data_IF_101466595988
#
_entry.id   IF_101466595988
#
_cell.length_a   1.000
_cell.length_b   1.000
_cell.length_c   1.000
_cell.angle_alpha   90.00
_cell.angle_beta   90.00
_cell.angle_gamma   90.00
#
_symmetry.space_group_name_H-M   'P 1'
#
loop_
_entity.id
_entity.type
_entity.pdbx_description
1 polymer ?
#
# COMPACT_ATOMS: atom_id res chain seq x y z
N UNK A 1 18.03 3.63 -34.71
CA UNK A 1 17.01 4.12 -33.28
C UNK A 1 17.09 3.33 -32.09
N UNK A 2 17.42 4.38 -31.17
CA UNK A 2 17.62 3.38 -29.91
C UNK A 2 15.73 3.23 -29.62
N UNK A 3 15.95 1.87 -29.14
CA UNK A 3 14.56 1.53 -28.56
C UNK A 3 14.08 2.00 -27.52
N UNK A 4 13.46 3.07 -27.34
CA UNK A 4 12.76 3.28 -25.55
C UNK A 4 11.86 2.47 -25.38
N UNK A 5 11.92 1.97 -23.95
CA UNK A 5 10.91 0.97 -23.15
C UNK A 5 9.82 2.08 -23.04
N UNK A 6 9.14 1.25 -22.42
CA UNK A 6 7.48 2.37 -22.48
C UNK A 6 7.16 2.07 -21.00
N UNK A 7 7.36 0.53 -20.66
CA UNK A 7 7.04 -0.12 -18.82
C UNK A 7 8.37 -0.31 -18.42
N UNK A 8 8.35 -0.57 -17.19
CA UNK A 8 9.58 -0.70 -16.36
C UNK A 8 8.30 -1.45 -14.78
N UNK A 9 7.83 -2.82 -14.88
CA UNK A 9 7.05 -3.04 -13.65
C UNK A 9 8.75 -3.27 -12.56
N UNK A 10 8.45 -2.97 -11.76
CA UNK A 10 9.32 -2.85 -10.20
C UNK A 10 8.15 -4.25 -9.65
N UNK A 11 9.35 -5.09 -8.79
CA UNK A 11 8.77 -5.71 -7.92
C UNK A 11 9.37 -5.34 -6.94
N UNK A 12 9.02 -5.00 -5.54
CA UNK A 12 9.72 -5.43 -4.72
C UNK A 12 9.44 -6.74 -4.08
N UNK A 13 10.61 -7.04 -3.51
CA UNK A 13 10.44 -9.01 -3.14
C UNK A 13 11.40 -9.27 -1.37
N UNK A 14 9.99 -9.74 -1.11
CA UNK A 14 10.87 -10.77 0.32
C UNK A 14 10.09 -11.66 0.65
N UNK A 15 10.40 -12.75 0.60
CA UNK A 15 10.11 -14.15 0.78
C UNK A 15 10.29 -15.47 0.07
N UNK A 16 9.13 -15.59 -0.37
CA UNK A 16 9.42 -16.82 -1.17
C UNK A 16 9.59 -16.48 -3.01
N UNK A 17 10.11 -16.78 -3.90
CA UNK A 17 10.17 -16.27 -5.07
C UNK A 17 8.55 -16.95 -6.28
N UNK A 18 8.19 -18.08 -5.96
CA UNK A 18 7.28 -18.42 -6.70
C UNK A 18 6.08 -17.68 -6.99
N UNK A 19 5.29 -16.94 -6.13
CA UNK A 19 4.40 -15.60 -6.72
C UNK A 19 5.14 -14.71 -7.64
N UNK A 20 6.41 -13.73 -7.50
CA UNK A 20 6.81 -12.94 -8.26
C UNK A 20 7.40 -14.04 -10.12
N UNK A 21 7.77 -15.45 -9.69
CA UNK A 21 7.59 -16.02 -11.29
C UNK A 21 6.83 -16.00 -11.93
N UNK A 22 5.90 -16.42 -10.98
CA UNK A 22 4.30 -16.16 -11.57
C UNK A 22 3.71 -14.76 -12.47
N UNK A 23 3.72 -13.86 -11.74
CA UNK A 23 3.83 -12.31 -11.81
C UNK A 23 4.79 -12.41 -13.33
N UNK A 24 6.58 -12.68 -13.62
CA UNK A 24 7.17 -12.92 -14.37
C UNK A 24 6.74 -12.75 -15.55
N UNK A 25 6.33 -13.99 -15.30
CA UNK A 25 5.24 -15.08 -16.71
C UNK A 25 4.18 -14.40 -17.35
N UNK A 26 3.31 -13.73 -16.08
CA UNK A 26 2.03 -13.32 -16.71
C UNK A 26 2.24 -11.84 -17.39
N UNK A 27 3.53 -10.97 -17.13
CA UNK A 27 4.33 -10.20 -17.71
C UNK A 27 4.61 -10.15 -19.08
N UNK A 28 5.37 -11.96 -19.55
CA UNK A 28 5.69 -12.02 -20.30
C UNK A 28 4.64 -12.59 -21.73
N UNK A 29 3.61 -12.75 -20.61
CA UNK A 29 2.44 -13.31 -21.68
C UNK A 29 2.00 -11.97 -21.96
N UNK A 30 2.09 -10.68 -21.83
CA UNK A 30 0.94 -9.41 -22.01
C UNK A 30 1.31 -9.58 -23.58
N UNK A 31 -0.57 -8.83 -23.95
CA UNK A 31 -1.03 -8.64 -25.30
C UNK A 31 -1.33 -7.18 -25.24
N UNK A 32 -1.59 -6.84 -26.43
CA UNK A 32 -1.73 -5.42 -27.10
C UNK A 32 -0.57 -4.67 -26.58
N UNK A 33 0.47 -5.32 -26.24
CA UNK A 33 1.88 -4.34 -26.06
C UNK A 33 2.93 -5.02 -26.45
N UNK A 34 4.24 -4.66 -27.04
CA UNK A 34 5.32 -5.52 -27.60
C UNK A 34 5.98 -5.60 -26.03
N UNK A 35 6.10 -7.24 -25.53
CA UNK A 35 7.01 -7.65 -24.51
C UNK A 35 8.47 -6.98 -24.73
N UNK A 36 8.70 -6.84 -25.80
CA UNK A 36 10.37 -5.71 -25.56
C UNK A 36 9.65 -3.92 -25.34
N UNK A 37 8.90 -3.96 -24.81
CA UNK A 37 8.75 -2.85 -24.28
C UNK A 37 8.48 -2.78 -23.11
N UNK A 38 8.38 -4.06 -22.48
CA UNK A 38 8.32 -4.31 -21.09
C UNK A 38 9.76 -4.76 -20.18
N UNK A 39 10.22 -3.75 -19.44
CA UNK A 39 11.54 -3.94 -18.43
C UNK A 39 11.15 -4.49 -17.04
N UNK A 40 11.44 -5.82 -16.75
CA UNK A 40 10.84 -6.47 -15.71
C UNK A 40 12.27 -6.14 -14.49
N UNK A 41 11.57 -5.70 -13.08
CA UNK A 41 13.06 -5.14 -12.39
C UNK A 41 12.44 -5.95 -11.16
N UNK A 42 13.25 -7.03 -10.56
CA UNK A 42 12.90 -7.54 -8.94
C UNK A 42 13.86 -6.74 -8.24
N UNK A 43 13.35 -6.32 -7.29
CA UNK A 43 14.26 -5.34 -6.06
C UNK A 43 14.02 -6.30 -4.72
N UNK A 44 15.06 -6.79 -4.65
CA UNK A 44 15.57 -7.87 -3.62
C UNK A 44 15.89 -7.35 -1.91
N UNK A 45 14.94 -7.69 -1.41
CA UNK A 45 15.58 -6.86 0.02
C UNK A 45 15.66 -7.15 0.81
N UNK A 46 16.88 -8.14 1.01
CA UNK A 46 17.45 -9.26 2.00
C UNK A 46 16.55 -10.28 1.89
N UNK A 47 15.62 -11.10 0.97
CA UNK A 47 14.95 -11.98 1.46
C UNK A 47 15.74 -13.76 2.15
N UNK A 48 15.17 -14.29 2.97
CA UNK A 48 15.49 -15.34 3.61
C UNK A 48 16.27 -16.15 2.43
N UNK A 49 15.47 -16.41 1.19
CA UNK A 49 15.85 -17.40 -0.08
C UNK A 49 16.11 -15.87 -0.67
N UNK A 50 17.11 -16.08 -1.44
CA UNK A 50 17.49 -14.47 -2.12
C UNK A 50 16.78 -14.98 -3.60
N UNK A 51 16.15 -14.18 -4.50
CA UNK A 51 15.88 -14.09 -5.75
C UNK A 51 16.54 -15.27 -6.84
N UNK A 52 16.17 -15.95 -7.58
CA UNK A 52 16.84 -16.47 -8.60
C UNK A 52 17.12 -15.62 -9.55
N UNK A 53 18.61 -15.98 -10.42
CA UNK A 53 18.67 -14.70 -11.52
C UNK A 53 17.81 -15.57 -12.67
N UNK A 54 16.54 -14.95 -13.31
CA UNK A 54 15.91 -14.91 -14.18
C UNK A 54 16.39 -14.40 -15.46
N UNK A 55 16.33 -15.23 -16.62
CA UNK A 55 16.94 -14.35 -18.04
C UNK A 55 15.95 -13.48 -18.25
N UNK A 56 16.23 -12.20 -18.64
CA UNK A 56 15.99 -10.62 -19.29
C UNK A 56 15.13 -9.94 -18.16
N UNK A 57 15.30 -10.68 -16.51
CA UNK A 57 15.04 -9.72 -15.22
C UNK A 57 16.23 -8.84 -14.67
N UNK A 58 15.86 -8.12 -14.10
CA UNK A 58 16.90 -6.77 -13.67
C UNK A 58 16.53 -7.56 -12.07
N UNK A 59 17.89 -8.00 -12.16
CA UNK A 59 17.66 -8.29 -9.94
C UNK A 59 18.52 -7.27 -9.41
N UNK A 60 18.03 -6.70 -8.50
CA UNK A 60 18.61 -5.36 -7.88
C UNK A 60 18.64 -6.10 -6.45
N UNK A 61 19.68 -6.72 -5.90
CA UNK A 61 20.11 -6.63 -4.67
C UNK A 61 20.66 -6.26 -3.42
N UNK A 62 19.46 -5.78 -2.76
CA UNK A 62 19.85 -4.71 -1.47
C UNK A 62 20.97 -5.27 -0.27
N UNK A 63 21.77 -4.46 0.12
CA UNK A 63 22.85 -4.91 1.01
C UNK A 63 22.03 -4.95 2.55
N UNK A 64 20.80 -4.38 3.15
CA UNK A 64 19.93 -4.54 4.41
C UNK A 64 18.95 -4.28 3.75
N UNK A 65 17.91 -5.69 4.48
CA UNK A 65 16.57 -5.04 4.46
C UNK A 65 16.12 -3.58 5.45
N UNK A 66 15.39 -2.74 4.17
CA UNK A 66 14.93 -1.45 4.54
C UNK A 66 13.50 -1.37 4.78
N UNK A 67 12.82 -2.44 4.32
CA UNK A 67 10.84 -2.43 3.81
C UNK A 67 10.54 -1.59 2.52
N UNK A 68 9.22 -1.75 2.43
CA UNK A 68 8.76 -1.90 0.95
C UNK A 68 9.48 -0.48 0.37
N UNK A 69 9.44 0.82 1.02
CA UNK A 69 9.44 1.61 0.49
C UNK A 69 10.97 2.03 -0.45
N UNK A 70 12.21 1.09 0.38
CA UNK A 70 13.63 1.54 -0.21
C UNK A 70 13.26 0.34 -0.83
N UNK A 71 12.75 -0.56 -1.21
CA UNK A 71 12.81 -1.70 -2.05
C UNK A 71 12.16 -0.86 -3.58
N UNK A 72 11.17 -0.45 -3.53
CA UNK A 72 10.48 -0.03 -4.73
C UNK A 72 11.33 0.95 -5.02
N UNK A 73 12.25 2.09 -4.10
CA UNK A 73 13.29 2.99 -4.91
C UNK A 73 14.02 2.43 -5.19
N UNK A 74 14.81 1.11 -5.11
CA UNK A 74 16.12 0.53 -5.47
C UNK A 74 15.75 0.04 -6.71
N UNK A 75 14.55 -0.66 -6.98
CA UNK A 75 14.19 -0.70 -8.38
C UNK A 75 13.66 0.14 -9.17
N UNK A 76 13.32 1.22 -9.02
CA UNK A 76 12.97 2.12 -9.33
C UNK A 76 13.93 2.81 -10.03
N UNK A 77 15.15 3.20 -9.45
CA UNK A 77 16.44 3.51 -9.82
C UNK A 77 17.24 2.74 -10.77
N UNK A 78 17.02 1.29 -10.47
CA UNK A 78 17.12 0.52 -11.83
C UNK A 78 16.48 0.42 -13.26
N UNK A 79 15.62 0.80 -12.86
CA UNK A 79 14.11 1.01 -14.22
C UNK A 79 14.59 2.23 -15.34
N UNK A 80 14.12 1.75 -16.54
CA UNK A 80 14.54 2.44 -17.45
C UNK A 80 13.25 3.17 -18.79
N UNK A 81 12.43 2.73 -18.47
CA UNK A 81 10.89 2.58 -18.79
C UNK A 81 10.24 4.50 -18.59
N UNK A 82 9.20 4.59 -19.08
CA UNK A 82 8.75 5.95 -19.52
C UNK A 82 7.76 5.78 -17.89
N UNK A 83 7.28 4.36 -17.81
CA UNK A 83 6.55 4.24 -16.80
C UNK A 83 6.26 3.39 -15.99
N UNK A 84 6.88 3.70 -14.84
CA UNK A 84 6.81 2.72 -13.16
C UNK A 84 5.34 2.07 -12.89
N UNK A 85 5.44 0.57 -13.27
CA UNK A 85 4.62 -0.44 -12.64
C UNK A 85 5.44 -0.59 -11.83
N UNK A 86 4.60 -0.50 -10.06
CA UNK A 86 4.85 -0.39 -8.86
C UNK A 86 4.00 -1.86 -8.67
N UNK A 87 4.49 -3.28 -8.12
CA UNK A 87 3.79 -4.04 -8.74
C UNK A 87 3.91 -4.98 -7.09
N UNK A 88 3.12 -5.06 -6.18
CA UNK A 88 3.43 -6.24 -5.10
C UNK A 88 3.74 -7.55 -5.54
N UNK A 89 4.42 -8.48 -4.77
CA UNK A 89 5.05 -9.80 -5.08
C UNK A 89 3.72 -11.12 -5.01
N UNK A 90 2.61 -10.60 -4.73
CA UNK A 90 1.29 -11.32 -4.34
C UNK A 90 0.30 -11.14 -5.57
N UNK A 91 0.87 -10.46 -6.44
CA UNK A 91 -0.33 -10.03 -7.72
C UNK A 91 -1.09 -11.15 -8.38
N UNK A 92 -2.11 -11.51 -9.40
CA UNK A 92 -2.37 -12.30 -10.45
C UNK A 92 -2.89 -10.85 -11.56
N UNK A 93 -2.25 -11.28 -12.48
CA UNK A 93 -2.39 -9.98 -13.98
C UNK A 93 -2.95 -10.96 -14.74
N UNK A 94 -4.24 -10.21 -15.41
CA UNK A 94 -4.32 -10.79 -16.82
C UNK A 94 -3.57 -10.29 -18.07
N UNK A 95 -3.95 -11.10 -18.37
CA UNK A 95 -3.15 -11.02 -20.21
C UNK A 95 -2.74 -9.44 -20.96
N UNK A 96 -3.90 -8.38 -20.19
CA UNK A 96 -4.07 -7.36 -20.70
C UNK A 96 -3.68 -6.27 -20.22
N UNK A 97 -3.43 -6.51 -18.57
CA UNK A 97 -3.18 -5.50 -17.81
C UNK A 97 -2.53 -4.64 -17.96
N UNK A 98 -1.26 -4.64 -18.78
CA UNK A 98 -0.26 -3.85 -19.07
C UNK A 98 -0.78 -2.63 -19.76
N UNK A 99 -1.08 -3.04 -20.98
CA UNK A 99 -1.83 -2.26 -22.24
C UNK A 99 -3.19 -1.44 -21.53
N UNK A 100 -3.67 -2.35 -21.04
CA UNK A 100 -5.13 -1.44 -20.33
C UNK A 100 -4.55 -0.45 -19.39
N UNK A 101 -3.83 -0.78 -18.63
CA UNK A 101 -3.19 0.38 -17.74
C UNK A 101 -2.32 1.80 -18.25
N UNK A 102 -2.06 0.92 -19.28
CA UNK A 102 -1.04 2.01 -19.96
C UNK A 102 -2.11 3.13 -21.08
N UNK A 103 -3.05 2.33 -21.28
CA UNK A 103 -3.84 2.71 -22.23
C UNK A 103 -4.69 4.38 -21.37
N UNK A 104 -4.99 3.84 -20.02
CA UNK A 104 -5.62 4.42 -19.15
C UNK A 104 -4.84 5.99 -18.36
N UNK A 105 -3.64 5.28 -18.06
CA UNK A 105 -3.03 6.61 -17.72
C UNK A 105 -2.90 7.75 -18.63
N UNK A 106 -2.19 7.01 -19.75
CA UNK A 106 -1.76 7.89 -21.33
C UNK A 106 -3.11 8.67 -21.49
N UNK A 107 -4.70 8.50 -21.16
CA UNK A 107 -5.91 9.41 -21.40
C UNK A 107 -5.59 10.50 -19.98
N UNK A 108 -4.61 10.45 -18.87
CA UNK A 108 -4.67 11.21 -18.15
C UNK A 108 -3.59 12.56 -17.82
N UNK A 109 -2.81 11.96 -18.40
CA UNK A 109 -1.65 12.09 -18.75
C UNK A 109 -0.76 11.99 -17.27
N UNK A 110 0.02 13.07 -16.99
CA UNK A 110 1.23 13.19 -15.68
C UNK A 110 -0.04 12.56 -14.37
N UNK A 111 -0.03 11.42 -14.33
CA UNK A 111 -0.62 11.05 -13.03
C UNK A 111 -0.08 9.35 -12.46
N UNK A 112 -0.65 9.43 -10.96
CA UNK A 112 -0.83 8.26 -10.32
C UNK A 112 -2.06 7.57 -10.55
N UNK A 113 -1.80 6.15 -10.86
CA UNK A 113 -2.96 5.63 -11.18
C UNK A 113 -2.60 3.86 -10.68
N UNK A 114 -3.88 3.72 -10.17
CA UNK A 114 -4.13 1.91 -9.99
C UNK A 114 -5.15 1.62 -10.05
N UNK A 115 -5.19 0.33 -10.75
CA UNK A 115 -6.36 -0.43 -10.82
C UNK A 115 -7.42 -0.81 -9.83
N UNK A 116 -8.57 -1.35 -9.83
CA UNK A 116 -9.11 -2.23 -9.05
C UNK A 116 -8.62 -2.97 -8.92
N UNK A 117 -8.53 -3.16 -6.77
CA UNK A 117 -7.75 -4.67 -6.71
C UNK A 117 -9.10 -5.16 -5.34
N UNK A 118 -9.23 -7.04 -5.75
CA UNK A 118 -10.08 -7.79 -5.64
C UNK A 118 -8.94 -9.16 -4.68
N UNK A 119 -9.80 -9.25 -3.60
CA UNK A 119 -8.93 -10.52 -2.91
C UNK A 119 -9.77 -11.92 -3.41
N UNK A 120 -9.14 -13.08 -3.30
CA UNK A 120 -9.10 -14.23 -4.35
C UNK A 120 -10.86 -14.68 -3.75
N UNK A 121 -11.33 -14.12 -2.49
CA UNK A 121 -12.58 -14.11 -2.70
C UNK A 121 -13.45 -13.29 -3.19
N UNK A 122 -13.26 -12.73 -4.31
CA UNK A 122 -14.10 -11.57 -5.64
C UNK A 122 -14.17 -10.35 -4.55
N UNK A 123 -13.87 -10.25 -3.16
CA UNK A 123 -14.12 -8.87 -2.50
C UNK A 123 -13.22 -7.75 -2.72
N UNK A 124 -13.66 -6.56 -3.32
CA UNK A 124 -13.04 -5.50 -2.99
C UNK A 124 -11.42 -5.01 -2.38
N UNK A 125 -10.71 -5.02 -1.91
CA UNK A 125 -9.63 -4.06 -1.06
C UNK A 125 -10.27 -2.93 -0.66
N UNK A 126 -11.12 -2.29 -0.97
CA UNK A 126 -11.18 -0.38 -0.85
C UNK A 126 -8.94 0.34 -1.19
N UNK A 127 -9.18 -0.47 -2.60
CA UNK A 127 -7.99 1.00 -3.38
C UNK A 127 -8.26 2.30 -3.51
N UNK A 128 -9.19 2.72 -3.08
CA UNK A 128 -9.32 4.28 -3.52
C UNK A 128 -9.47 4.87 -2.05
N UNK A 129 -8.65 5.75 -1.17
CA UNK A 129 -9.14 6.71 0.14
C UNK A 129 -8.43 7.75 0.11
N UNK A 130 -9.23 8.17 1.72
CA UNK A 130 -8.95 9.72 1.78
C UNK A 130 -7.50 10.14 2.23
N UNK A 131 -6.93 11.08 2.38
CA UNK A 131 -5.68 11.26 2.84
C UNK A 131 -6.12 10.90 4.86
N UNK A 132 -5.51 10.12 5.14
CA UNK A 132 -5.44 9.86 6.86
C UNK A 132 -5.66 10.93 7.61
N UNK A 133 -6.66 11.03 8.13
CA UNK A 133 -6.48 12.30 10.00
C UNK A 133 -6.70 11.49 11.12
N UNK A 134 -6.77 12.04 12.14
CA UNK A 134 -6.43 11.24 13.48
C UNK A 134 -7.82 11.04 13.93
N UNK A 135 -8.81 11.66 12.93
CA UNK A 135 -10.32 10.68 13.39
C UNK A 135 -10.11 9.42 12.28
N UNK A 136 -10.02 9.56 10.96
CA UNK A 136 -10.11 8.29 10.33
C UNK A 136 -9.42 6.69 11.42
N UNK A 137 -7.82 7.40 12.04
CA UNK A 137 -6.95 6.20 12.62
C UNK A 137 -7.98 6.00 13.99
N UNK A 138 -8.32 6.56 14.75
CA UNK A 138 -9.09 6.84 16.32
C UNK A 138 -10.62 6.13 15.68
N UNK A 139 -10.97 6.26 14.10
CA UNK A 139 -12.61 5.41 13.96
C UNK A 139 -11.77 3.87 14.06
N UNK A 140 -10.81 3.51 13.10
CA UNK A 140 -10.62 2.17 13.12
C UNK A 140 -10.31 1.61 14.45
N UNK A 141 -9.04 2.50 15.40
CA UNK A 141 -8.99 2.19 16.75
C UNK A 141 -10.24 1.74 17.77
N UNK A 142 -11.43 2.26 17.94
CA UNK A 142 -12.68 2.36 18.08
C UNK A 142 -13.22 1.22 17.81
N UNK A 143 -12.73 -0.37 19.07
CA UNK A 143 -13.00 -1.81 18.46
C UNK A 143 -14.83 -2.05 18.99
N UNK A 144 -15.53 -1.10 19.22
CA UNK A 144 -17.47 -1.52 19.03
C UNK A 144 -17.83 -1.12 17.71
N UNK A 145 -16.63 -0.39 17.29
CA UNK A 145 -17.19 0.00 15.46
C UNK A 145 -17.22 -1.51 14.97
N UNK A 146 -16.22 -2.57 15.15
CA UNK A 146 -15.43 -3.54 13.85
C UNK A 146 -16.89 -4.17 13.36
N UNK A 147 -17.80 -4.15 14.74
CA UNK A 147 -19.30 -5.21 14.15
C UNK A 147 -19.74 -4.56 12.60
N UNK A 148 -19.07 -3.21 12.70
CA UNK A 148 -19.98 -2.31 11.43
C UNK A 148 -18.93 -2.52 10.28
N UNK A 149 -18.10 -3.25 9.99
CA UNK A 149 -17.13 -3.27 9.06
C UNK A 149 -17.72 -3.52 7.88
N UNK A 150 -18.68 -4.36 7.67
CA UNK A 150 -19.28 -5.07 6.45
C UNK A 150 -20.26 -3.63 5.81
N UNK A 151 -19.97 -2.33 6.43
CA UNK A 151 -20.95 -0.90 5.92
C UNK A 151 -20.06 -0.52 5.36
N UNK A 152 -20.91 0.39 4.05
CA UNK A 152 -20.33 1.77 4.08
C UNK A 152 -20.16 2.40 4.53
N UNK A 153 -21.05 2.87 5.58
CA UNK A 153 -20.68 3.55 6.90
C UNK A 153 -19.38 3.73 7.71
N UNK A 154 -18.65 2.50 7.83
CA UNK A 154 -17.69 2.28 9.07
C UNK A 154 -16.31 2.40 7.36
N UNK A 155 -16.23 2.06 6.42
CA UNK A 155 -15.72 2.16 5.38
C UNK A 155 -15.30 3.90 5.06
N UNK A 156 -16.50 4.37 5.27
CA UNK A 156 -16.10 6.05 4.97
C UNK A 156 -15.82 6.91 6.58
N UNK A 157 -15.82 6.08 7.67
CA UNK A 157 -15.56 6.39 9.13
C UNK A 157 -13.92 6.18 8.92
N UNK A 158 -13.22 5.53 8.27
CA UNK A 158 -11.77 4.73 8.34
C UNK A 158 -11.37 5.56 6.87
N UNK A 159 -11.81 6.29 6.41
CA UNK A 159 -11.29 7.11 5.11
C UNK A 159 -11.25 6.36 3.91
N UNK A 160 -12.16 5.47 3.54
CA UNK A 160 -12.19 5.10 2.31
C UNK A 160 -13.20 5.57 1.28
N UNK A 161 -13.07 5.44 0.43
CA UNK A 161 -13.60 6.67 -0.71
C UNK A 161 -14.47 5.42 -1.58
N UNK A 162 -15.52 5.44 -0.91
CA UNK A 162 -16.49 4.37 -0.79
C UNK A 162 -17.14 4.38 -2.60
N UNK A 163 -17.66 5.70 -2.63
CA UNK A 163 -18.17 6.05 -3.87
C UNK A 163 -17.00 5.96 -5.04
N UNK A 164 -15.73 5.95 -4.90
CA UNK A 164 -14.71 5.43 -6.28
C UNK A 164 -14.43 4.04 -6.11
N UNK A 165 -14.50 3.59 -5.18
CA UNK A 165 -14.22 2.21 -4.96
C UNK A 165 -15.58 1.07 -5.78
N UNK A 166 -16.86 2.07 -5.35
CA UNK A 166 -17.90 0.83 -6.74
C UNK A 166 -18.29 1.84 -7.37
N UNK A 167 -17.66 2.76 -7.77
CA UNK A 167 -18.23 3.15 -9.44
C UNK A 167 -17.46 2.47 -10.41
N UNK A 168 -18.11 2.91 -11.75
CA UNK A 168 -17.65 2.27 -12.73
C UNK A 168 -16.61 3.35 -13.94
N UNK A 169 -16.73 4.57 -13.68
CA UNK A 169 -15.73 5.07 -13.86
C UNK A 169 -14.41 5.57 -13.33
N UNK A 170 -13.34 6.17 -14.57
CA UNK A 170 -12.05 6.45 -13.98
C UNK A 170 -12.44 7.22 -12.48
N UNK A 171 -11.92 7.48 -11.56
CA UNK A 171 -12.32 8.60 -10.42
C UNK A 171 -10.66 8.97 -9.49
N UNK A 172 -10.92 10.60 -9.43
CA UNK A 172 -9.90 11.36 -8.96
C UNK A 172 -10.13 11.00 -7.93
N UNK A 173 -9.04 10.53 -7.17
CA UNK A 173 -8.76 9.95 -5.35
C UNK A 173 -8.01 10.85 -4.93
N UNK A 174 -7.69 10.96 -3.50
CA UNK A 174 -6.78 11.43 -2.68
C UNK A 174 -5.44 10.25 -2.80
N UNK A 175 -5.36 9.32 -2.57
CA UNK A 175 -4.57 7.98 -2.49
C UNK A 175 -5.26 6.55 -2.91
N UNK A 176 -4.13 6.00 -3.81
CA UNK A 176 -4.40 4.44 -3.84
C UNK A 176 -3.48 3.36 -3.29
N UNK A 177 -3.50 2.73 -2.76
CA UNK A 177 -3.20 1.12 -2.16
C UNK A 177 -2.05 0.86 -3.06
N UNK A 178 -0.98 0.87 -2.16
CA UNK A 178 0.35 0.76 -2.85
C UNK A 178 0.11 -0.47 -3.28
N UNK A 179 -0.08 -1.63 -3.42
CA UNK A 179 -0.41 -3.31 -4.33
C UNK A 179 -0.09 -3.42 -5.93
N UNK A 180 -0.54 -2.31 -6.10
CA UNK A 180 -0.56 -2.05 -7.17
C UNK A 180 -0.60 -0.34 -7.89
N UNK A 181 0.40 0.44 -8.46
CA UNK A 181 0.88 1.58 -8.74
C UNK A 181 1.31 2.21 -10.16
N UNK A 182 0.99 2.76 -10.86
CA UNK A 182 1.43 3.34 -12.11
C UNK A 182 2.06 4.75 -12.14
N UNK A 183 3.02 4.87 -12.33
CA UNK A 183 3.59 6.74 -12.16
C UNK A 183 4.57 6.20 -13.38
N UNK A 184 4.28 7.90 -13.87
CA UNK A 184 5.62 8.24 -14.92
C UNK A 184 6.71 8.48 -14.35
N UNK A 185 7.72 7.57 -14.58
CA UNK A 185 9.38 7.39 -13.71
C UNK A 185 9.87 8.88 -13.69
N UNK A 186 10.14 9.60 -14.56
CA UNK A 186 10.02 11.18 -14.31
C UNK A 186 9.77 11.86 -13.61
N UNK A 187 8.43 11.22 -12.62
CA UNK A 187 7.82 11.95 -11.93
C UNK A 187 7.79 11.51 -10.73
N UNK A 188 7.80 10.08 -10.29
CA UNK A 188 8.46 9.31 -9.35
C UNK A 188 9.91 10.29 -8.29
N UNK A 189 10.72 9.97 -9.75
CA UNK A 189 11.94 10.59 -9.19
C UNK A 189 11.73 12.61 -8.91
N UNK A 190 11.20 12.92 -9.55
CA UNK A 190 10.92 14.46 -9.65
C UNK A 190 10.20 14.53 -8.16
N UNK A 191 9.85 13.81 -7.55
CA UNK A 191 8.65 13.68 -6.18
C UNK A 191 9.82 13.18 -4.96
N UNK A 192 10.96 12.78 -5.49
CA UNK A 192 11.83 12.35 -4.70
C UNK A 192 11.97 10.53 -4.00
N UNK A 193 11.16 10.01 -4.85
CA UNK A 193 10.59 8.23 -4.59
C UNK A 193 9.89 8.21 -3.45
N UNK A 194 9.89 7.14 -2.53
CA UNK A 194 9.06 6.61 -1.76
C UNK A 194 9.78 7.41 -0.41
N UNK A 195 9.59 8.08 0.99
CA UNK A 195 10.43 8.26 1.78
C UNK A 195 11.07 7.24 2.85
N UNK A 196 12.71 7.08 2.66
CA UNK A 196 12.84 5.56 3.50
C UNK A 196 12.80 5.58 4.77
N UNK A 197 12.08 6.68 5.41
CA UNK A 197 11.54 6.93 7.34
C UNK A 197 11.00 5.91 7.33
N UNK A 198 9.80 5.54 6.44
CA UNK A 198 9.08 4.51 6.56
C UNK A 198 9.82 3.16 6.24
N UNK A 199 9.67 1.95 7.10
CA UNK A 199 10.04 0.44 6.96
C UNK A 199 8.79 -0.08 6.17
N UNK A 200 7.25 0.22 6.71
CA UNK A 200 6.35 -0.44 6.09
C UNK A 200 4.98 0.02 6.48
N UNK A 201 4.46 0.62 5.28
CA UNK A 201 2.98 1.25 5.85
C UNK A 201 3.03 2.46 5.45
N UNK A 202 2.27 3.29 4.60
CA UNK A 202 2.25 4.62 4.99
C UNK A 202 3.12 5.54 3.85
N UNK A 203 4.48 4.73 3.85
CA UNK A 203 5.22 5.24 2.41
C UNK A 203 4.45 5.43 1.00
N UNK A 204 3.64 4.97 0.79
CA UNK A 204 2.78 4.88 -0.18
C UNK A 204 1.67 5.92 -0.10
N UNK A 205 1.27 6.25 1.14
CA UNK A 205 0.21 7.43 1.56
C UNK A 205 1.01 8.58 1.20
N UNK A 206 2.62 8.34 1.81
CA UNK A 206 3.59 10.23 2.05
C UNK A 206 3.77 10.50 0.64
N UNK A 207 4.15 9.51 -0.14
CA UNK A 207 4.64 9.93 -1.50
C UNK A 207 3.23 10.46 -2.16
N UNK A 208 1.92 9.48 -2.47
CA UNK A 208 0.72 10.88 -3.08
C UNK A 208 0.59 11.67 -2.42
N UNK A 209 1.05 11.50 -0.95
CA UNK A 209 0.66 13.37 -0.59
C UNK A 209 1.09 14.19 -0.81
N UNK A 210 2.66 14.21 -1.02
CA UNK A 210 3.66 14.85 -1.71
C UNK A 210 3.16 15.21 -3.58
N UNK A 211 2.76 13.94 -4.54
CA UNK A 211 2.15 14.08 -5.22
C UNK A 211 1.23 15.58 -5.52
N UNK A 212 -0.01 15.28 -4.33
CA UNK A 212 -0.74 16.13 -4.58
C UNK A 212 -0.46 17.62 -4.48
N UNK A 213 0.56 17.77 -3.56
CA UNK A 213 1.31 19.10 -3.43
C UNK A 213 1.60 19.60 -4.54
N UNK A 214 2.66 18.45 -5.32
CA UNK A 214 3.14 19.32 -6.60
C UNK A 214 1.66 19.08 -7.89
N UNK A 215 0.56 19.12 -7.53
CA UNK A 215 -0.33 19.28 -8.29
C UNK A 215 -0.50 17.81 -9.40
N UNK A 216 -0.07 16.84 -9.13
CA UNK A 216 -0.03 15.89 -9.75
C UNK A 216 -1.48 14.57 -9.23
N UNK A 217 -2.42 14.30 -9.84
CA UNK A 217 -3.32 13.62 -9.88
C UNK A 217 -3.15 12.13 -9.33
N UNK A 218 -4.62 11.80 -8.55
CA UNK A 218 -4.16 9.92 -8.72
C UNK A 218 -5.95 9.52 -9.16
N UNK A 219 -5.54 8.46 -9.44
CA UNK A 219 -6.84 7.77 -10.31
C UNK A 219 -7.37 6.23 -9.73
N UNK A 220 -8.34 5.98 -9.57
CA UNK A 220 -8.37 4.54 -9.42
C UNK A 220 -9.27 4.48 -10.50
N UNK A 221 -8.90 3.38 -11.45
CA UNK A 221 -8.76 2.92 -12.88
C UNK A 221 -9.96 1.54 -12.73
N UNK A 222 -11.53 1.33 -12.47
CA UNK A 222 -12.12 -0.19 -12.27
C UNK A 222 -12.10 -0.84 -13.45
N UNK A 223 -11.74 0.13 -15.01
CA UNK A 223 -11.77 -0.91 -15.62
C UNK A 223 -11.09 -2.13 -15.55
N UNK A 224 -10.27 -1.74 -15.00
CA UNK A 224 -9.02 -2.93 -15.11
C UNK A 224 -9.13 -3.50 -13.47
N UNK A 225 -9.25 -4.75 -13.78
CA UNK A 225 -8.80 -5.42 -12.34
C UNK A 225 -7.91 -6.38 -12.13
N UNK A 226 -7.45 -6.61 -10.89
CA UNK A 226 -6.11 -7.40 -10.74
C UNK A 226 -6.35 -8.29 -9.50
N UNK A 227 -6.12 -9.48 -8.75
CA UNK A 227 -6.64 -10.17 -7.95
C UNK A 227 -5.02 -9.98 -6.97
N UNK A 228 -5.23 -9.91 -5.83
CA UNK A 228 -4.24 -9.86 -4.70
C UNK A 228 -4.61 -10.22 -3.49
N UNK A 229 -3.73 -11.44 -3.25
CA UNK A 229 -3.70 -11.99 -1.82
C UNK A 229 -3.61 -11.10 -0.90
N UNK A 230 -2.78 -10.17 -0.59
CA UNK A 230 -2.97 -9.79 0.42
C UNK A 230 -2.55 -10.52 2.49
N UNK A 231 -1.89 -10.01 3.29
CA UNK A 231 -2.31 -10.63 4.24
C UNK A 231 -0.64 -11.41 5.04
N UNK A 232 0.37 -11.31 3.53
CA UNK A 232 1.23 -12.55 3.42
C UNK A 232 2.18 -12.19 4.83
N UNK A 233 3.32 -12.50 4.84
CA UNK A 233 4.28 -12.74 5.85
C UNK A 233 4.52 -12.89 6.88
N UNK A 234 4.08 -11.69 7.52
CA UNK A 234 4.39 -11.22 8.81
C UNK A 234 3.25 -11.57 9.85
N UNK A 235 3.83 -11.98 11.40
CA UNK A 235 2.87 -11.98 12.38
C UNK A 235 1.62 -10.80 12.82
N UNK A 236 0.73 -11.02 12.68
CA UNK A 236 -0.19 -10.08 13.08
C UNK A 236 -0.25 -8.64 13.90
N UNK A 237 0.26 -9.14 14.82
CA UNK A 237 1.05 -8.08 16.00
C UNK A 237 2.03 -7.28 15.42
N UNK A 238 2.96 -7.75 14.56
CA UNK A 238 4.39 -7.11 14.68
C UNK A 238 3.66 -6.44 13.17
N UNK A 239 2.75 -6.56 12.19
CA UNK A 239 2.15 -5.49 11.40
C UNK A 239 1.31 -4.63 11.91
N UNK A 240 0.45 -4.80 13.02
CA UNK A 240 -0.28 -3.82 13.36
C UNK A 240 1.01 -2.70 13.86
N UNK A 241 1.74 -3.66 14.77
CA UNK A 241 2.62 -2.28 15.37
C UNK A 241 3.45 -1.25 14.54
N UNK A 242 3.93 -2.02 13.57
CA UNK A 242 4.94 -1.29 12.15
C UNK A 242 3.83 -0.18 11.32
N UNK A 243 2.19 -0.40 11.40
CA UNK A 243 1.38 0.26 10.68
C UNK A 243 1.03 1.54 12.04
N UNK A 244 1.08 1.14 13.06
CA UNK A 244 0.65 2.08 13.99
C UNK A 244 1.99 2.93 14.21
N UNK A 245 3.64 2.18 13.96
CA UNK A 245 4.57 3.74 13.67
C UNK A 245 4.84 4.23 12.59
N UNK A 246 4.06 3.67 11.47
CA UNK A 246 4.44 4.13 10.25
C UNK A 246 3.13 5.52 10.42
N UNK A 247 1.99 4.84 10.91
CA UNK A 247 0.75 6.47 10.78
C UNK A 247 1.82 7.57 11.82
N UNK A 248 2.16 7.25 13.42
CA UNK A 248 3.19 8.33 14.16
C UNK A 248 4.44 8.90 12.60
N UNK A 249 4.92 8.45 12.23
CA UNK A 249 5.76 9.01 11.18
C UNK A 249 5.22 10.05 10.40
N UNK A 250 3.88 9.43 9.59
CA UNK A 250 3.41 10.27 8.53
C UNK A 250 2.47 11.47 9.67
N UNK A 251 2.18 11.01 10.70
CA UNK A 251 1.26 12.18 11.42
C UNK A 251 2.42 13.43 12.05
N UNK A 252 3.64 12.79 12.34
CA UNK A 252 4.22 13.83 12.65
C UNK A 252 5.23 14.58 11.78
N UNK A 253 5.65 13.81 10.48
CA UNK A 253 5.95 14.66 9.51
C UNK A 253 4.89 15.76 8.92
N UNK A 254 4.11 15.48 9.33
CA UNK A 254 2.33 16.29 8.53
C UNK A 254 1.86 17.33 9.76
N UNK A 255 2.80 17.35 10.92
CA UNK A 255 2.33 18.57 11.83
C UNK A 255 1.08 18.19 12.44
N UNK A 256 0.23 16.58 12.90
CA UNK A 256 -0.67 16.35 13.80
C UNK A 256 -0.48 15.00 14.44
N UNK A 257 0.49 14.52 14.79
CA UNK A 257 1.36 13.11 15.68
C UNK A 257 0.68 13.54 17.16
N UNK A 258 0.49 14.64 17.64
CA UNK A 258 -0.15 14.99 19.10
C UNK A 258 -1.63 15.12 19.28
N UNK A 259 -2.13 15.26 18.10
CA UNK A 259 -3.37 15.09 17.92
C UNK A 259 -3.56 13.88 18.33
N UNK A 260 -3.17 13.14 17.32
CA UNK A 260 -3.52 11.54 16.77
C UNK A 260 -3.10 10.82 18.44
N UNK A 261 -1.55 10.97 19.19
CA UNK A 261 -1.38 10.49 20.14
C UNK A 261 -2.80 10.60 21.36
N UNK A 262 -3.19 11.68 21.55
CA UNK A 262 -4.24 12.41 22.49
C UNK A 262 -5.30 11.41 22.30
N UNK A 263 -5.80 11.69 20.79
CA UNK A 263 -7.22 11.13 20.31
C UNK A 263 -6.81 9.58 20.56
N UNK A 264 -6.10 8.46 20.31
CA UNK A 264 -5.86 7.31 20.35
C UNK A 264 -5.79 6.75 21.71
N UNK A 265 -4.87 7.84 22.70
CA UNK A 265 -5.34 7.42 23.97
C UNK A 265 -6.47 7.66 24.64
N UNK A 266 -7.64 8.36 24.33
CA UNK A 266 -8.65 8.94 24.61
C UNK A 266 -9.69 7.67 24.21
N UNK A 267 -9.78 7.17 23.21
CA UNK A 267 -10.08 6.02 22.16
C UNK A 267 -9.80 4.42 23.27
N UNK A 268 -8.52 4.57 23.39
CA UNK A 268 -8.35 3.58 24.17
C UNK A 268 -8.61 3.61 25.52
N UNK A 269 -9.02 4.28 26.01
CA UNK A 269 -9.79 4.58 27.41
C UNK A 269 -11.33 4.22 27.42
N UNK A 270 -12.12 4.78 26.26
CA UNK A 270 -13.83 4.55 25.74
C UNK A 270 -13.63 2.72 25.43
N UNK A 271 -12.62 2.53 24.46
CA UNK A 271 -12.25 1.11 24.59
C UNK A 271 -12.56 0.83 26.32
N UNK A 272 -11.57 0.81 26.93
CA UNK A 272 -11.63 0.30 28.34
C UNK A 272 -13.02 -0.27 28.95
N UNK A 273 -13.77 1.50 28.65
CA UNK A 273 -14.89 1.48 29.67
C UNK A 273 -16.33 0.33 29.06
N UNK A 274 -15.78 0.46 27.43
CA UNK A 274 -16.99 -0.64 26.76
C UNK A 274 -16.78 -1.89 27.32
N UNK A 275 -15.58 -2.82 27.14
CA UNK A 275 -14.58 -3.64 27.10
C UNK A 275 -15.05 -4.31 28.89
N UNK A 276 -14.66 -3.16 29.91
CA UNK A 276 -15.33 -2.96 31.75
C UNK A 276 -16.80 -3.65 31.42
N UNK A 277 -17.02 -2.99 30.33
CA UNK A 277 -19.41 -3.62 30.68
C UNK A 277 -19.44 -4.69 30.14
N UNK A 278 -18.42 -5.32 29.50
CA UNK A 278 -18.72 -6.76 28.67
C UNK A 278 -17.69 -7.76 29.65
N UNK A 279 -16.97 -7.20 30.06
CA UNK A 279 -16.41 -8.57 31.18
C UNK A 279 -17.40 -8.72 32.43
N UNK A 280 -18.42 -8.02 33.15
CA UNK A 280 -19.19 -8.29 33.30
C UNK A 280 -20.03 -8.98 33.49
N UNK A 281 -20.32 -9.32 32.19
CA UNK A 281 -21.11 -10.66 31.32
C UNK A 281 -20.57 -11.46 30.84
N UNK A 282 -18.68 -11.22 30.35
CA UNK A 282 -18.06 -12.28 29.65
C UNK A 282 -16.86 -12.10 30.46
N UNK A 283 -16.21 -13.24 31.25
CA UNK A 283 -15.31 -13.05 32.35
C UNK A 283 -14.29 -13.18 31.59
N UNK A 284 -13.75 -13.59 29.67
CA UNK A 284 -13.23 -13.56 29.24
C UNK A 284 -12.21 -12.61 28.70
N UNK A 285 -13.13 -11.61 28.75
CA UNK A 285 -12.76 -9.86 28.40
C UNK A 285 -11.63 -9.28 29.64
N UNK A 286 -10.66 -9.61 29.15
CA UNK A 286 -10.03 -8.53 29.80
C UNK A 286 -9.47 -7.24 29.52
N UNK A 287 -10.35 -6.25 30.21
CA UNK A 287 -10.36 -5.04 29.99
C UNK A 287 -9.04 -4.18 29.73
N UNK A 288 -8.13 -4.31 31.06
CA UNK A 288 -7.46 -3.73 31.85
C UNK A 288 -5.71 -3.83 30.83
N UNK A 289 -5.81 -5.82 30.34
CA UNK A 289 -5.03 -6.16 29.53
C UNK A 289 -5.36 -5.48 28.11
N UNK A 290 -6.47 -5.42 27.69
CA UNK A 290 -6.31 -4.59 26.39
C UNK A 290 -6.06 -3.40 26.37
N UNK A 291 -6.32 -2.59 27.36
CA UNK A 291 -6.09 -1.50 27.21
C UNK A 291 -4.31 -0.57 27.92
N UNK A 292 -3.76 -1.59 28.44
CA UNK A 292 -2.49 -2.07 28.69
C UNK A 292 -1.23 -1.88 27.09
N UNK A 293 -1.68 -3.21 26.57
CA UNK A 293 -1.45 -3.23 25.18
C UNK A 293 -1.82 -2.13 23.96
N UNK A 294 -2.95 -1.44 23.74
CA UNK A 294 -2.92 -0.25 23.23
C UNK A 294 -1.90 1.25 23.82
N UNK A 295 -2.06 1.00 24.89
CA UNK A 295 -1.56 2.31 25.70
C UNK A 295 0.60 2.20 24.99
N UNK A 296 0.40 0.30 25.51
CA UNK A 296 2.23 0.60 25.06
C UNK A 296 2.70 0.51 23.84
N UNK A 297 1.12 0.22 22.64
CA UNK A 297 1.46 0.58 20.97
C UNK A 297 1.61 1.94 21.04
N UNK A 298 1.00 2.88 21.23
CA UNK A 298 1.16 4.07 21.04
C UNK A 298 1.99 4.60 21.88
N UNK A 299 3.20 3.99 22.72
CA UNK A 299 4.16 4.53 23.02
C UNK A 299 5.50 4.14 22.89
N UNK A 300 5.09 2.88 21.94
CA UNK A 300 6.30 2.07 21.00
C UNK A 300 6.03 3.10 19.69
N UNK A 301 5.30 3.37 19.12
CA UNK A 301 4.79 4.35 18.13
C UNK A 301 5.21 6.04 18.12
N UNK A 302 5.27 6.12 19.01
CA UNK A 302 5.68 7.64 19.37
C UNK A 302 7.45 7.87 19.21
N UNK A 303 7.87 6.73 20.00
CA UNK A 303 9.39 6.85 20.34
C UNK A 303 9.83 5.76 19.01
N UNK A 304 9.24 5.23 18.07
CA UNK A 304 9.67 4.67 16.67
C UNK A 304 10.02 3.55 16.55
N UNK A 305 9.44 2.74 17.74
CA UNK A 305 10.02 1.30 17.76
C UNK A 305 9.22 0.40 16.64
N UNK A 306 9.43 -0.59 16.77
CA UNK A 306 9.11 -1.59 15.14
C UNK A 306 8.70 -2.89 16.34
#
# INVERSE_FOLDING_TARGET
MIHTLRVSAVIPFYGEPEPVLAIIDSLRAQQGIDPADIEIVVSDDVSPTPFPDVEGVTVVRRPVNGGFGKAVNSGVDAATGKWVFILNSDLELDNTFVSRMLAAVERHGEVLASPQIIGHDGKQQWVARKFPTAAHVAWEWFTPLARFKPTNWWHRGVGHDVEACTGTADAKVDWVMGACMVVPRATFNRIGGMDERFYMNSEEVDFQYRLSNAGVDRYLIPSVTVTHEGGGSSPSERRVQWLTTARFIYADKWGWEKKLANLLRVTSYVNFLVNSVRGLRNKDVDARGFLATELERIAKAERREN
#
